data_IF_979211923895
#
_entry.id   IF_979211923895
#
_cell.length_a   1.000
_cell.length_b   1.000
_cell.length_c   1.000
_cell.angle_alpha   90.00
_cell.angle_beta   90.00
_cell.angle_gamma   90.00
#
_symmetry.space_group_name_H-M   'P 1'
#
loop_
_entity.id
_entity.type
_entity.pdbx_description
1 polymer ?
#
# COMPACT_ATOMS: atom_id res chain seq x y z
N UNK A 1 15.06 -1.91 28.22
CA UNK A 1 14.70 -1.95 26.64
C UNK A 1 14.14 -0.45 26.20
N UNK A 2 14.98 0.29 25.45
CA UNK A 2 14.54 1.30 24.70
C UNK A 2 13.85 0.79 23.50
N UNK A 3 13.08 1.39 23.82
CA UNK A 3 12.15 1.38 22.27
C UNK A 3 12.33 2.20 21.39
N UNK A 4 13.36 1.70 20.64
CA UNK A 4 13.26 2.47 19.51
C UNK A 4 12.44 3.08 17.97
N UNK A 5 11.13 3.55 18.58
CA UNK A 5 10.50 3.80 17.85
C UNK A 5 11.22 5.57 16.64
N UNK A 6 11.66 5.10 16.13
CA UNK A 6 12.53 6.71 15.23
C UNK A 6 11.44 6.66 14.27
N UNK A 7 11.49 8.09 14.97
CA UNK A 7 10.54 8.96 14.25
C UNK A 7 10.96 9.04 12.72
N UNK A 8 9.72 7.85 11.94
CA UNK A 8 10.05 7.55 10.47
C UNK A 8 10.08 8.51 9.35
N UNK A 9 10.85 9.60 9.18
CA UNK A 9 10.70 10.36 8.33
C UNK A 9 10.56 10.02 6.54
N UNK A 10 10.24 9.79 6.07
CA UNK A 10 9.80 9.37 4.41
C UNK A 10 11.12 9.60 3.85
N UNK A 11 11.59 8.52 4.00
CA UNK A 11 13.10 8.65 2.97
C UNK A 11 12.86 8.33 1.46
N UNK A 12 13.22 10.11 0.96
CA UNK A 12 12.32 9.90 -0.57
C UNK A 12 14.35 10.18 -1.38
N UNK A 13 14.57 9.23 -1.75
CA UNK A 13 15.81 8.52 -2.80
C UNK A 13 14.88 8.22 -4.00
N UNK A 14 15.05 8.39 -5.15
CA UNK A 14 14.87 8.02 -6.70
C UNK A 14 15.82 7.27 -7.01
N UNK A 15 16.86 7.04 -6.48
CA UNK A 15 17.68 5.67 -6.93
C UNK A 15 17.30 4.40 -6.35
N UNK A 16 16.31 4.23 -5.50
CA UNK A 16 15.84 3.48 -4.06
C UNK A 16 14.91 3.10 -5.17
N UNK A 17 14.08 1.72 -4.58
CA UNK A 17 12.63 0.77 -5.59
C UNK A 17 11.80 1.66 -4.75
N UNK A 18 10.66 2.47 -5.41
CA UNK A 18 9.71 3.29 -5.14
C UNK A 18 8.66 2.72 -4.59
N UNK A 19 8.28 3.01 -3.51
CA UNK A 19 6.67 2.28 -3.19
C UNK A 19 5.77 3.74 -3.07
N UNK A 20 4.32 3.38 -3.87
CA UNK A 20 3.48 3.90 -3.24
C UNK A 20 2.41 2.81 -2.02
N UNK A 21 1.95 4.09 -1.31
CA UNK A 21 0.86 3.10 -0.19
C UNK A 21 -0.07 4.38 -0.25
N UNK A 22 -1.58 3.79 -0.39
CA UNK A 22 -3.01 4.42 -0.45
C UNK A 22 -3.78 3.73 0.62
N UNK A 23 -4.43 4.89 1.68
CA UNK A 23 -4.73 4.19 2.55
C UNK A 23 -6.41 4.66 2.98
N UNK A 24 -7.31 3.65 3.24
CA UNK A 24 -8.25 3.81 3.29
C UNK A 24 -8.84 3.27 4.77
N UNK A 25 -9.36 4.03 5.43
CA UNK A 25 -9.99 3.93 7.01
C UNK A 25 -9.93 4.59 7.83
N UNK A 26 -9.58 4.12 8.71
CA UNK A 26 -9.18 4.83 10.25
C UNK A 26 -7.65 5.23 10.61
N UNK A 27 -7.82 5.82 11.80
CA UNK A 27 -6.52 6.52 11.77
C UNK A 27 -5.24 4.85 12.68
N UNK A 28 -5.95 4.59 12.59
CA UNK A 28 -5.03 2.64 12.70
C UNK A 28 -4.19 2.89 11.49
N UNK A 29 -5.09 2.47 10.40
CA UNK A 29 -4.62 2.43 8.80
C UNK A 29 -3.71 2.75 8.76
N UNK A 30 -3.80 4.34 8.88
CA UNK A 30 -2.86 5.50 9.10
C UNK A 30 -1.55 5.04 9.19
N UNK A 31 -1.45 4.82 11.05
CA UNK A 31 -0.33 4.03 11.64
C UNK A 31 0.13 2.77 11.29
N UNK A 32 -0.70 1.99 10.19
CA UNK A 32 -0.55 0.63 9.85
C UNK A 32 0.46 1.10 8.66
N UNK A 33 0.12 1.95 7.92
CA UNK A 33 0.73 2.75 6.43
C UNK A 33 2.32 3.19 7.13
N UNK A 34 2.41 4.03 8.19
CA UNK A 34 3.76 4.12 8.82
C UNK A 34 4.65 2.99 9.63
N UNK A 35 4.15 2.04 9.79
CA UNK A 35 4.94 0.94 10.06
C UNK A 35 5.57 0.24 8.86
N UNK A 36 4.83 -0.15 8.47
CA UNK A 36 5.42 -0.60 6.88
C UNK A 36 6.12 -0.22 5.86
N UNK A 37 5.67 1.20 5.68
CA UNK A 37 7.03 2.04 5.15
C UNK A 37 8.39 2.01 6.11
N UNK A 38 8.14 2.16 7.24
CA UNK A 38 9.45 1.65 8.44
C UNK A 38 10.04 0.58 8.02
N UNK A 39 9.70 -0.47 7.72
CA UNK A 39 9.65 -2.39 7.12
C UNK A 39 10.41 -2.20 6.10
N UNK A 40 9.76 -1.25 4.59
CA UNK A 40 10.05 -1.50 3.37
C UNK A 40 11.40 -0.32 2.92
N UNK A 41 11.73 0.62 3.76
CA UNK A 41 12.73 1.80 3.92
C UNK A 41 13.48 0.94 4.39
N UNK A 42 13.80 0.10 5.10
CA UNK A 42 15.16 -0.96 5.69
C UNK A 42 15.04 -1.73 4.48
N UNK A 43 14.55 -2.21 3.81
CA UNK A 43 14.32 -3.42 2.54
C UNK A 43 14.93 -2.18 1.27
N UNK A 44 15.27 -1.01 1.73
CA UNK A 44 15.56 -0.25 0.30
C UNK A 44 14.45 0.20 -0.45
N UNK A 45 13.33 0.25 0.30
CA UNK A 45 12.32 1.29 -1.09
C UNK A 45 12.07 2.78 -0.16
N UNK A 46 11.92 3.56 -1.00
CA UNK A 46 11.83 5.20 -0.59
C UNK A 46 10.29 4.72 -1.38
N UNK A 47 9.79 6.14 -0.40
CA UNK A 47 8.38 6.69 -0.82
C UNK A 47 7.88 7.27 -2.18
N UNK A 48 7.10 7.10 -2.64
CA UNK A 48 6.73 7.82 -4.16
C UNK A 48 4.87 8.41 -3.64
N UNK A 49 5.06 9.81 -4.26
CA UNK A 49 3.80 10.47 -4.32
C UNK A 49 2.62 10.06 -5.41
N UNK A 50 3.55 9.43 -6.76
CA UNK A 50 2.34 8.84 -7.66
C UNK A 50 2.59 7.19 -8.22
N UNK A 51 1.13 6.86 -8.23
CA UNK A 51 1.24 5.54 -8.71
C UNK A 51 2.35 5.15 -9.93
N UNK A 52 2.84 6.60 -10.65
CA UNK A 52 3.26 6.10 -11.96
C UNK A 52 5.05 6.50 -11.69
N UNK A 53 5.22 6.17 -10.28
CA UNK A 53 6.71 6.28 -10.51
C UNK A 53 7.00 5.23 -9.23
N UNK A 54 6.22 3.96 -8.89
CA UNK A 54 5.81 3.40 -7.97
C UNK A 54 6.32 1.91 -8.67
N UNK A 55 7.05 0.99 -7.98
CA UNK A 55 7.87 -0.14 -8.59
C UNK A 55 6.58 -1.10 -7.63
N UNK A 56 6.15 -0.83 -6.38
CA UNK A 56 5.19 -1.50 -5.39
C UNK A 56 4.06 -0.24 -4.76
N UNK A 57 3.18 -1.00 -5.40
CA UNK A 57 1.49 -0.12 -4.98
C UNK A 57 1.37 -1.25 -3.87
N UNK A 58 0.84 -0.38 -2.82
CA UNK A 58 0.14 -0.56 -1.55
C UNK A 58 -1.09 -0.27 -0.81
N UNK A 59 -2.11 -1.03 -1.02
CA UNK A 59 -3.46 -0.20 -0.59
C UNK A 59 -3.45 -1.21 1.04
N UNK A 60 -3.62 0.05 2.06
CA UNK A 60 -3.76 -0.47 3.29
C UNK A 60 -5.68 -0.02 3.54
N UNK A 61 -6.13 -1.36 3.59
CA UNK A 61 -7.66 -1.07 3.81
C UNK A 61 -8.30 -1.54 4.91
N UNK A 62 -9.47 -0.70 5.41
CA UNK A 62 -10.31 -1.29 6.77
C UNK A 62 -11.56 -1.97 6.47
N UNK A 63 -11.94 -2.96 7.30
CA UNK A 63 -13.19 -3.70 6.82
C UNK A 63 -14.29 -3.04 7.57
N UNK A 64 -13.65 -2.16 8.23
CA UNK A 64 -15.38 -1.72 9.59
C UNK A 64 -16.22 -0.43 8.64
N UNK A 65 -15.69 0.57 7.35
CA UNK A 65 -16.50 1.35 7.24
C UNK A 65 -16.92 0.71 5.83
N UNK A 66 -18.30 1.04 5.60
CA UNK A 66 -18.74 0.69 4.05
C UNK A 66 -17.85 1.52 2.80
N UNK A 67 -17.72 2.74 3.21
CA UNK A 67 -17.63 3.54 1.94
C UNK A 67 -16.19 3.33 1.37
N UNK A 68 -15.26 2.27 2.31
CA UNK A 68 -13.84 1.72 1.74
C UNK A 68 -14.20 0.68 0.96
N UNK A 69 -14.86 -0.11 1.08
CA UNK A 69 -15.02 -1.40 0.07
C UNK A 69 -15.65 -1.10 -1.41
N UNK A 70 -16.68 -0.47 -1.82
CA UNK A 70 -16.71 0.13 -3.09
C UNK A 70 -15.64 1.06 -3.35
N UNK A 71 -14.66 1.51 -2.89
CA UNK A 71 -13.45 2.28 -3.51
C UNK A 71 -12.15 1.43 -4.00
N UNK A 72 -12.04 0.29 -3.24
CA UNK A 72 -11.40 -0.77 -3.43
C UNK A 72 -11.32 -1.20 -4.74
N UNK A 73 -12.29 -1.20 -5.15
CA UNK A 73 -12.77 -2.51 -6.55
C UNK A 73 -12.52 -1.70 -7.53
N UNK A 74 -12.85 0.04 -7.82
CA UNK A 74 -12.14 0.97 -8.52
C UNK A 74 -11.07 0.82 -8.73
N UNK A 75 -9.92 1.21 -7.54
CA UNK A 75 -8.50 1.67 -7.29
C UNK A 75 -7.87 0.31 -7.88
N UNK A 76 -8.41 -1.26 -7.57
CA UNK A 76 -7.69 -2.41 -8.18
C UNK A 76 -8.01 -2.68 -10.08
N UNK A 77 -8.76 -1.91 -10.21
CA UNK A 77 -8.71 -2.08 -11.89
C UNK A 77 -7.71 -0.90 -12.01
N UNK A 78 -7.75 0.28 -11.42
CA UNK A 78 -6.39 1.21 -12.20
C UNK A 78 -5.70 0.49 -12.03
N UNK A 79 -4.85 0.37 -10.89
CA UNK A 79 -3.68 -0.24 -11.01
C UNK A 79 -3.13 -1.62 -11.27
N UNK A 80 -4.35 -2.57 -11.74
CA UNK A 80 -4.32 -3.72 -12.39
C UNK A 80 -3.60 -2.95 -14.05
N UNK A 81 -4.85 -1.95 -14.42
CA UNK A 81 -4.08 -1.21 -15.93
C UNK A 81 -2.58 -1.00 -15.71
N UNK A 82 -2.39 -0.22 -14.49
CA UNK A 82 -0.86 0.06 -14.50
C UNK A 82 0.15 -1.20 -13.97
N UNK A 83 -0.32 -2.42 -13.90
CA UNK A 83 0.23 -3.29 -14.43
C UNK A 83 0.50 -3.96 -15.13
N UNK A 84 -0.37 -3.95 -16.06
CA UNK A 84 -0.26 -4.51 -17.30
C UNK A 84 0.27 -3.51 -18.12
N UNK A 85 0.57 -2.16 -18.10
CA UNK A 85 1.32 -1.04 -18.81
C UNK A 85 2.53 -1.35 -18.23
N UNK A 86 2.85 -1.31 -17.26
CA UNK A 86 4.30 -1.63 -16.79
C UNK A 86 4.93 -2.65 -16.56
N UNK A 87 5.18 -3.48 -17.11
CA UNK A 87 5.93 -5.10 -16.67
C UNK A 87 7.08 -4.68 -15.28
N UNK A 88 6.77 -5.37 -14.29
CA UNK A 88 7.66 -5.61 -12.79
C UNK A 88 6.54 -4.96 -11.85
N UNK A 89 5.75 -4.21 -12.06
CA UNK A 89 5.50 -3.85 -10.91
C UNK A 89 4.24 -4.55 -9.66
N UNK A 90 4.53 -4.69 -8.59
CA UNK A 90 3.83 -5.68 -7.54
C UNK A 90 2.75 -4.72 -7.47
N UNK A 91 1.88 -4.86 -6.39
CA UNK A 91 0.45 -4.76 -6.19
C UNK A 91 0.12 -5.48 -5.19
N UNK A 92 -0.04 -4.81 -4.14
CA UNK A 92 -0.59 -5.73 -2.70
C UNK A 92 -1.64 -5.17 -1.86
N UNK A 93 -2.38 -5.57 -1.35
CA UNK A 93 -3.73 -5.22 -0.55
C UNK A 93 -2.81 -5.39 0.69
N UNK A 94 -3.34 -4.40 1.77
CA UNK A 94 -3.08 -5.17 3.57
C UNK A 94 -4.31 -4.43 4.06
N UNK A 95 -4.43 -4.59 5.95
CA UNK A 95 -5.18 -4.32 6.54
C UNK A 95 -6.46 -5.25 6.47
N UNK A 96 -7.24 -5.40 7.24
CA UNK A 96 -8.11 -6.13 7.83
C UNK A 96 -9.43 -6.53 6.57
N UNK A 97 -9.73 -5.58 5.37
CA UNK A 97 -10.37 -5.68 4.47
C UNK A 97 -9.82 -6.77 3.54
N UNK A 98 -8.45 -6.81 3.46
CA UNK A 98 -7.87 -8.02 2.75
C UNK A 98 -7.75 -9.50 3.43
N UNK A 99 -7.87 -9.27 4.34
CA UNK A 99 -7.72 -10.64 5.04
C UNK A 99 -9.30 -11.23 4.69
N UNK A 100 -10.63 -10.39 5.11
CA UNK A 100 -12.28 -10.66 4.94
C UNK A 100 -12.47 -11.17 3.35
N UNK A 101 -12.00 -10.04 2.11
CA UNK A 101 -12.05 -10.48 0.69
C UNK A 101 -11.60 -10.89 0.53
N UNK A 102 -10.45 -11.81 0.89
CA UNK A 102 -9.54 -12.64 0.44
C UNK A 102 -9.85 -13.31 -0.92
N UNK A 103 -10.73 -14.33 -0.88
CA UNK A 103 -11.33 -14.90 -2.04
C UNK A 103 -11.67 -14.38 -3.01
N UNK A 104 -12.28 -13.37 -2.79
CA UNK A 104 -13.10 -12.25 -4.01
C UNK A 104 -12.01 -11.72 -4.43
N UNK A 105 -11.23 -11.20 -3.67
CA UNK A 105 -9.85 -10.47 -4.55
C UNK A 105 -9.08 -10.88 -4.99
N UNK A 106 -8.69 -12.39 -4.83
CA UNK A 106 -8.42 -13.51 -5.55
C UNK A 106 -8.74 -14.06 -7.25
N UNK A 107 -9.91 -13.89 -6.68
CA UNK A 107 -11.34 -13.88 -8.08
C UNK A 107 -11.34 -12.93 -9.01
N UNK A 108 -10.99 -11.54 -8.68
CA UNK A 108 -11.22 -10.69 -9.26
C UNK A 108 -10.51 -10.74 -10.20
N UNK A 109 -11.09 -10.72 -11.61
CA UNK A 109 -10.57 -10.83 -12.82
C UNK A 109 -8.89 -9.35 -13.15
#
# INVERSE_FOLDING_TARGET
MSNKYYSVKPVLDTKLRQVFIETYGCQMNVNDSEVVLSVLQQGGYSLCNSIKEADLILINTCSIRDNAEQRIWGRLDIFRLEKIRRKGIIVGILGCMAERLKEELLKHP
#
